data_IF_332424435111
#
_entry.id   IF_332424435111
#
_cell.length_a   1.000
_cell.length_b   1.000
_cell.length_c   1.000
_cell.angle_alpha   90.00
_cell.angle_beta   90.00
_cell.angle_gamma   90.00
#
_symmetry.space_group_name_H-M   'P 1'
#
loop_
_entity.id
_entity.type
_entity.pdbx_description
1 polymer ?
#
# COMPACT_ATOMS: atom_id res chain seq x y z
N UNK A 1 16.37 53.92 -46.73
CA UNK A 1 18.03 54.06 -46.12
C UNK A 1 17.38 54.10 -44.56
N UNK A 2 17.02 52.90 -43.51
CA UNK A 2 16.46 53.06 -42.09
C UNK A 2 17.41 52.51 -41.61
N UNK A 3 17.89 53.25 -40.51
CA UNK A 3 19.53 52.76 -39.90
C UNK A 3 18.58 51.71 -38.59
N UNK A 4 19.19 50.56 -38.46
CA UNK A 4 19.19 49.53 -37.27
C UNK A 4 19.91 49.98 -36.36
N UNK A 5 19.15 50.43 -34.98
CA UNK A 5 19.87 50.64 -33.44
C UNK A 5 19.68 49.41 -32.61
N UNK A 6 20.75 48.43 -32.35
CA UNK A 6 20.29 47.24 -31.59
C UNK A 6 19.99 47.81 -30.04
N UNK A 7 19.99 46.76 -29.58
CA UNK A 7 19.94 46.79 -28.01
C UNK A 7 19.51 45.15 -27.86
N UNK A 8 20.83 44.41 -27.77
CA UNK A 8 20.71 42.75 -27.30
C UNK A 8 21.63 42.61 -26.20
N UNK A 9 20.94 42.64 -24.81
CA UNK A 9 21.23 42.22 -23.79
C UNK A 9 21.30 40.83 -23.72
N UNK A 10 22.01 39.90 -23.30
CA UNK A 10 21.79 38.70 -23.32
C UNK A 10 21.79 37.61 -22.39
N UNK A 11 20.74 36.80 -22.25
CA UNK A 11 20.59 35.87 -21.36
C UNK A 11 20.07 36.06 -19.62
N UNK A 12 18.79 35.83 -19.33
CA UNK A 12 18.61 35.99 -17.83
C UNK A 12 18.08 34.04 -18.34
N UNK A 13 18.27 33.12 -17.46
CA UNK A 13 18.14 31.68 -17.59
C UNK A 13 16.83 31.80 -17.53
N UNK A 14 15.94 30.79 -18.38
CA UNK A 14 14.64 30.42 -17.98
C UNK A 14 15.02 29.62 -16.83
N UNK A 15 14.82 29.87 -15.60
CA UNK A 15 14.44 28.76 -14.56
C UNK A 15 13.58 28.26 -14.85
N UNK A 16 12.98 27.13 -14.87
CA UNK A 16 11.91 26.32 -15.18
C UNK A 16 11.03 26.76 -13.74
N UNK A 17 10.07 27.34 -13.90
CA UNK A 17 8.69 27.72 -12.99
C UNK A 17 8.12 26.24 -13.20
N UNK A 18 8.35 24.97 -13.38
CA UNK A 18 7.69 23.62 -13.11
C UNK A 18 7.87 23.39 -11.50
N UNK A 19 9.18 23.43 -11.47
CA UNK A 19 9.01 23.07 -9.69
C UNK A 19 8.30 23.77 -8.62
N UNK A 20 7.85 25.32 -9.23
CA UNK A 20 7.14 25.86 -7.87
C UNK A 20 5.73 25.70 -7.51
N UNK A 21 5.43 25.19 -8.60
CA UNK A 21 3.81 24.25 -8.60
C UNK A 21 4.13 22.82 -7.86
N UNK A 22 5.23 22.56 -7.73
CA UNK A 22 4.70 20.92 -7.25
C UNK A 22 4.67 21.00 -5.42
N UNK A 23 3.60 20.67 -5.17
CA UNK A 23 2.65 21.00 -3.39
C UNK A 23 3.66 19.94 -3.31
N UNK A 24 4.81 19.41 -2.55
CA UNK A 24 5.65 18.79 -2.25
C UNK A 24 5.09 18.46 -0.51
N UNK A 25 3.97 19.54 -0.03
CA UNK A 25 3.25 19.24 1.19
C UNK A 25 2.39 18.02 0.86
N UNK A 26 1.60 18.00 -0.01
CA UNK A 26 0.94 16.48 -0.28
C UNK A 26 1.64 15.47 -0.02
N UNK A 27 2.58 15.00 -0.63
CA UNK A 27 3.78 14.26 -0.73
C UNK A 27 4.22 13.75 0.23
N UNK A 28 4.75 14.83 1.22
CA UNK A 28 5.21 14.36 2.65
C UNK A 28 4.31 13.89 3.31
N UNK A 29 3.36 14.62 3.37
CA UNK A 29 2.25 14.48 4.15
C UNK A 29 1.37 12.77 4.21
N UNK A 30 1.11 12.34 2.90
CA UNK A 30 1.38 11.13 2.12
C UNK A 30 2.10 10.11 2.68
N UNK A 31 3.13 10.45 2.46
CA UNK A 31 4.47 9.39 2.74
C UNK A 31 4.56 8.90 4.45
N UNK A 32 4.57 10.42 5.19
CA UNK A 32 4.29 10.17 7.01
C UNK A 32 3.08 9.68 7.34
N UNK A 33 2.26 9.76 7.14
CA UNK A 33 1.19 9.19 7.42
C UNK A 33 1.30 7.61 7.32
N UNK A 34 1.97 7.68 5.78
CA UNK A 34 2.22 5.75 5.75
C UNK A 34 2.74 4.95 5.98
N UNK A 35 4.17 6.12 6.40
CA UNK A 35 5.31 5.38 7.20
C UNK A 35 4.46 5.52 8.92
N UNK A 36 4.07 5.95 9.69
CA UNK A 36 4.08 6.29 10.78
C UNK A 36 2.45 5.13 10.93
N UNK A 37 1.22 5.33 10.24
CA UNK A 37 0.61 4.14 10.43
C UNK A 37 0.94 2.67 10.12
N UNK A 38 1.96 2.62 9.14
CA UNK A 38 2.84 1.46 9.46
C UNK A 38 3.74 1.26 10.64
N UNK A 39 4.14 1.79 11.20
CA UNK A 39 4.78 1.05 12.25
C UNK A 39 4.17 1.13 13.12
N UNK A 40 2.88 2.09 13.33
CA UNK A 40 1.88 1.75 14.90
C UNK A 40 1.20 0.80 14.52
N UNK A 41 1.35 0.01 13.37
CA UNK A 41 0.18 -1.07 13.10
C UNK A 41 0.99 -2.29 12.58
N UNK A 42 2.11 -2.34 13.10
CA UNK A 42 3.41 -3.18 12.44
C UNK A 42 3.18 -4.76 13.74
N UNK A 43 2.85 -4.31 14.65
CA UNK A 43 2.58 -5.73 15.92
C UNK A 43 1.09 -6.24 15.13
N UNK A 44 0.64 -5.56 14.60
CA UNK A 44 -0.88 -5.84 14.10
C UNK A 44 -0.40 -7.04 12.22
N UNK A 45 0.14 -6.34 11.67
CA UNK A 45 0.76 -7.40 10.58
C UNK A 45 1.18 -8.53 11.11
N UNK A 46 2.58 -8.92 12.33
CA UNK A 46 2.83 -9.71 12.70
C UNK A 46 2.13 -10.87 13.12
N UNK A 47 1.51 -10.09 14.19
CA UNK A 47 0.45 -11.36 14.02
C UNK A 47 -0.70 -11.51 13.60
N UNK A 48 -1.23 -11.18 11.89
CA UNK A 48 -1.87 -11.75 11.19
C UNK A 48 -0.91 -12.65 10.28
N UNK A 49 0.33 -12.81 10.16
CA UNK A 49 1.02 -13.56 9.11
C UNK A 49 1.10 -14.89 10.19
N UNK A 50 1.75 -14.45 11.43
CA UNK A 50 1.67 -15.11 12.51
C UNK A 50 0.32 -16.54 12.66
N UNK A 51 -0.78 -15.87 12.59
CA UNK A 51 -1.71 -16.84 12.83
C UNK A 51 -2.51 -17.60 11.09
N UNK A 52 -1.53 -16.76 10.20
CA UNK A 52 -2.75 -16.97 8.71
C UNK A 52 -1.47 -18.75 8.81
N UNK A 53 -0.16 -18.55 9.41
CA UNK A 53 0.86 -20.08 9.06
C UNK A 53 0.57 -21.03 10.46
N UNK A 54 0.31 -20.38 11.28
CA UNK A 54 0.04 -21.27 12.34
C UNK A 54 -0.86 -22.52 12.35
N UNK A 55 -0.56 -23.16 11.69
CA UNK A 55 -1.27 -24.96 11.29
C UNK A 55 -1.26 -25.65 12.59
N UNK A 56 -0.67 -25.15 13.47
CA UNK A 56 -1.26 -26.17 14.47
C UNK A 56 -0.30 -27.38 14.82
N UNK A 57 0.58 -27.66 13.99
CA UNK A 57 1.21 -28.66 13.86
C UNK A 57 2.54 -28.78 13.84
N UNK A 58 3.18 -27.36 14.09
CA UNK A 58 4.51 -27.67 14.13
C UNK A 58 4.90 -27.54 15.62
N UNK A 59 6.02 -27.76 16.21
CA UNK A 59 6.11 -27.43 17.14
C UNK A 59 7.16 -26.17 17.42
N UNK A 60 7.86 -25.48 16.60
CA UNK A 60 8.14 -24.34 16.70
C UNK A 60 7.51 -23.50 16.27
N UNK A 61 6.18 -23.35 16.35
CA UNK A 61 4.85 -22.49 16.13
C UNK A 61 4.09 -22.37 17.72
N UNK A 62 4.18 -21.35 18.44
CA UNK A 62 3.65 -21.64 19.65
C UNK A 62 2.20 -21.03 19.34
N UNK A 63 1.01 -21.90 20.19
CA UNK A 63 -0.32 -21.64 20.30
C UNK A 63 -0.95 -20.95 20.74
N UNK A 64 -1.24 -19.42 19.79
CA UNK A 64 -2.19 -18.03 20.60
C UNK A 64 -3.33 -18.82 20.48
N UNK A 65 -4.05 -18.33 22.21
CA UNK A 65 -5.46 -18.11 22.63
C UNK A 65 -5.67 -16.42 22.16
N UNK A 66 -5.96 -16.22 20.71
CA UNK A 66 -6.46 -14.64 20.81
C UNK A 66 -5.43 -13.61 20.50
N UNK A 67 -5.47 -12.62 20.05
CA UNK A 67 -4.89 -11.25 19.78
C UNK A 67 -3.94 -11.05 21.22
N UNK A 68 -5.46 -10.90 22.15
CA UNK A 68 -3.97 -10.19 23.34
C UNK A 68 -2.98 -11.19 23.33
N UNK A 69 -2.98 -12.47 24.43
CA UNK A 69 -2.42 -13.36 24.40
C UNK A 69 -1.40 -13.74 23.35
N UNK A 70 -1.09 -13.80 22.21
CA UNK A 70 -0.41 -13.83 20.84
C UNK A 70 0.93 -12.03 21.21
N UNK A 71 -0.11 -10.82 21.58
CA UNK A 71 0.93 -10.33 21.73
C UNK A 71 1.81 -10.37 23.18
N UNK A 72 1.00 -10.45 24.21
CA UNK A 72 1.53 -10.95 25.11
C UNK A 72 2.84 -11.70 25.62
N UNK A 73 2.37 -12.41 25.12
CA UNK A 73 3.57 -14.26 24.76
C UNK A 73 4.76 -13.49 24.10
N UNK A 74 4.39 -13.08 22.85
CA UNK A 74 5.50 -12.66 21.70
C UNK A 74 6.69 -11.29 22.99
N UNK A 75 6.13 -10.16 22.95
CA UNK A 75 7.04 -9.79 24.12
C UNK A 75 7.21 -10.10 25.28
N UNK A 76 7.15 -11.37 26.29
CA UNK A 76 7.58 -12.39 27.14
C UNK A 76 8.66 -12.93 26.37
N UNK A 77 8.71 -13.59 24.95
CA UNK A 77 9.28 -14.23 24.17
C UNK A 77 10.68 -13.52 23.40
N UNK A 78 10.37 -13.03 22.72
CA UNK A 78 11.27 -11.85 22.18
C UNK A 78 11.29 -10.44 21.91
N UNK A 79 10.61 -10.08 23.40
CA UNK A 79 10.84 -8.97 23.53
C UNK A 79 10.07 -7.82 22.53
N UNK A 80 9.92 -6.43 23.10
CA UNK A 80 9.38 -5.38 22.04
C UNK A 80 10.14 -5.37 20.69
N UNK A 81 10.95 -5.82 20.91
CA UNK A 81 12.07 -5.77 19.48
C UNK A 81 11.06 -6.95 18.62
N UNK A 82 10.96 -7.98 18.94
CA UNK A 82 10.16 -9.01 18.09
C UNK A 82 8.88 -8.81 17.49
N UNK A 83 8.03 -7.73 17.81
CA UNK A 83 6.90 -7.36 17.52
C UNK A 83 7.02 -6.45 15.81
N UNK A 84 8.49 -5.88 15.77
CA UNK A 84 8.62 -5.19 14.55
C UNK A 84 9.26 -5.66 13.69
N UNK A 85 9.84 -6.97 14.31
CA UNK A 85 10.51 -7.63 12.90
C UNK A 85 9.76 -7.93 11.69
N UNK A 86 10.54 -7.18 10.54
CA UNK A 86 9.90 -7.43 9.31
C UNK A 86 9.66 -5.95 8.71
N UNK A 87 9.60 -5.24 9.80
CA UNK A 87 8.95 -3.53 9.36
C UNK A 87 10.11 -2.74 8.11
N UNK A 88 11.28 -2.88 8.47
CA UNK A 88 12.07 -2.33 7.06
C UNK A 88 11.52 -2.79 5.66
N UNK A 89 11.67 -4.49 5.77
CA UNK A 89 11.11 -4.72 4.21
C UNK A 89 9.47 -4.29 3.72
N UNK A 90 8.68 -4.57 5.34
CA UNK A 90 7.56 -4.00 4.86
C UNK A 90 7.16 -2.52 4.24
N UNK A 91 7.96 -1.39 4.66
CA UNK A 91 8.47 -0.19 4.59
C UNK A 91 8.92 0.24 3.14
N UNK A 92 9.86 -0.90 2.82
CA UNK A 92 10.41 -0.62 1.53
C UNK A 92 9.67 -0.77 0.13
N UNK A 93 9.17 -2.69 0.81
CA UNK A 93 8.03 -2.85 -0.14
C UNK A 93 7.42 -2.42 -0.58
N UNK A 94 6.04 -1.69 0.20
CA UNK A 94 5.21 -0.72 0.08
C UNK A 94 5.57 0.58 -0.84
N UNK A 95 6.60 1.12 -0.34
CA UNK A 95 7.11 1.80 -1.34
C UNK A 95 7.32 1.93 -2.90
N UNK A 96 8.21 0.83 -2.71
CA UNK A 96 8.73 0.14 -4.31
C UNK A 96 7.78 -0.66 -4.83
N UNK A 97 6.82 -1.23 -4.24
CA UNK A 97 5.43 -1.58 -5.14
C UNK A 97 4.23 -0.30 -5.80
N UNK A 98 4.08 0.61 -4.90
CA UNK A 98 3.56 1.79 -5.56
C UNK A 98 4.38 2.59 -6.73
N UNK A 99 5.62 2.46 -6.68
CA UNK A 99 6.81 3.20 -7.32
C UNK A 99 6.80 2.24 -8.57
N UNK A 100 6.72 1.27 -8.87
CA UNK A 100 6.76 0.30 -9.96
C UNK A 100 5.36 0.20 -10.61
N UNK A 101 4.46 -0.22 -9.66
CA UNK A 101 3.04 0.21 -10.19
C UNK A 101 2.63 1.10 -11.03
N UNK A 102 3.16 2.81 -10.80
CA UNK A 102 2.90 3.87 -11.18
C UNK A 102 3.66 3.82 -12.70
N UNK A 103 5.29 3.71 -12.44
CA UNK A 103 5.94 3.54 -13.56
C UNK A 103 5.41 2.42 -15.01
N UNK A 104 5.07 0.91 -14.46
CA UNK A 104 4.54 -0.01 -15.41
C UNK A 104 3.54 0.32 -16.00
N UNK A 105 2.24 1.00 -14.77
CA UNK A 105 0.73 1.51 -15.48
C UNK A 105 1.40 2.10 -16.36
N UNK A 106 2.09 3.82 -16.26
CA UNK A 106 2.50 4.75 -17.18
C UNK A 106 2.65 4.33 -18.50
N UNK A 107 4.26 3.11 -18.28
CA UNK A 107 4.75 2.99 -19.78
C UNK A 107 3.97 2.27 -20.31
N UNK A 108 3.06 1.14 -19.87
CA UNK A 108 1.28 0.66 -20.66
C UNK A 108 0.55 1.38 -21.28
N UNK A 109 0.15 2.31 -20.15
CA UNK A 109 -0.71 3.43 -20.84
C UNK A 109 -0.33 4.46 -21.79
N UNK A 110 0.57 4.75 -21.77
CA UNK A 110 1.07 5.73 -22.75
C UNK A 110 2.13 4.68 -24.13
N UNK A 111 1.66 3.45 -24.19
CA UNK A 111 2.10 2.27 -24.86
C UNK A 111 0.84 2.07 -25.96
N UNK A 112 -0.56 1.82 -24.86
CA UNK A 112 -2.05 1.67 -25.73
C UNK A 112 -2.20 3.34 -26.24
N UNK A 113 -2.03 4.23 -25.66
CA UNK A 113 -2.64 5.58 -26.44
C UNK A 113 -1.43 6.06 -27.46
N UNK A 114 -0.51 4.95 -27.98
CA UNK A 114 0.37 5.45 -29.27
C UNK A 114 1.12 7.03 -28.94
N UNK A 115 1.32 7.34 -27.67
CA UNK A 115 2.09 8.24 -27.61
C UNK A 115 1.57 10.02 -27.31
N UNK A 116 -0.04 9.99 -27.92
CA UNK A 116 -1.28 10.77 -27.66
C UNK A 116 -1.86 10.35 -26.54
N UNK A 117 -1.83 11.55 -25.21
CA UNK A 117 -2.22 11.71 -23.98
C UNK A 117 -3.53 12.04 -23.88
N UNK A 118 -4.32 12.51 -25.20
CA UNK A 118 -5.69 12.96 -24.78
C UNK A 118 -6.83 11.57 -25.48
N UNK A 119 -6.31 10.59 -26.34
CA UNK A 119 -7.20 9.32 -26.43
C UNK A 119 -7.65 9.11 -25.04
N UNK A 120 -9.26 9.15 -24.91
CA UNK A 120 -9.67 8.70 -23.89
C UNK A 120 -9.55 7.17 -23.95
N UNK A 121 -9.29 6.15 -22.92
CA UNK A 121 -9.36 4.53 -22.92
C UNK A 121 -10.53 4.50 -22.41
N UNK A 122 -11.26 3.26 -22.72
CA UNK A 122 -12.27 2.61 -22.31
C UNK A 122 -11.87 2.18 -20.80
N UNK A 123 -12.73 1.66 -19.97
CA UNK A 123 -13.02 1.07 -18.38
C UNK A 123 -12.14 -0.39 -18.73
N UNK A 124 -12.29 -0.93 -19.90
CA UNK A 124 -11.71 -2.65 -19.75
C UNK A 124 -10.44 -2.42 -20.17
N UNK A 125 -10.05 -1.77 -20.84
CA UNK A 125 -8.61 -0.81 -21.34
C UNK A 125 -7.77 -0.48 -20.14
N UNK A 126 -8.05 0.64 -19.10
CA UNK A 126 -7.69 0.74 -18.04
C UNK A 126 -7.76 -0.57 -16.97
N UNK A 127 -8.63 -1.57 -17.37
CA UNK A 127 -8.55 -2.91 -16.29
C UNK A 127 -7.06 -3.88 -16.16
N UNK A 128 -6.99 -4.16 -17.82
CA UNK A 128 -6.24 -4.84 -18.61
C UNK A 128 -5.17 -3.80 -18.19
N UNK A 129 -4.50 -2.52 -18.57
CA UNK A 129 -3.28 -2.16 -18.15
C UNK A 129 -2.49 -1.97 -16.86
N UNK A 130 -3.74 -1.91 -16.00
CA UNK A 130 -4.02 -1.84 -14.58
C UNK A 130 -3.80 -3.38 -13.63
N UNK A 131 -3.91 -4.73 -14.44
CA UNK A 131 -3.50 -5.94 -14.37
C UNK A 131 -2.35 -6.19 -14.50
N UNK A 132 -2.14 -5.88 -15.99
CA UNK A 132 -0.23 -6.19 -16.44
C UNK A 132 1.02 -5.48 -15.51
N UNK A 133 0.58 -4.09 -15.16
CA UNK A 133 1.12 -3.34 -14.41
C UNK A 133 1.52 -3.73 -12.85
N UNK A 134 0.22 -4.87 -12.07
CA UNK A 134 0.26 -5.31 -11.10
C UNK A 134 1.12 -6.70 -10.88
N UNK A 135 1.14 -7.48 -12.50
CA UNK A 135 1.72 -8.70 -12.49
C UNK A 135 2.75 -8.20 -12.80
N UNK A 136 3.63 -7.19 -13.25
CA UNK A 136 5.14 -6.53 -13.19
C UNK A 136 5.43 -6.25 -12.14
N UNK A 137 4.71 -5.43 -11.69
CA UNK A 137 4.84 -5.22 -10.22
C UNK A 137 5.50 -6.26 -9.30
N UNK A 138 4.32 -7.28 -8.68
CA UNK A 138 4.11 -8.33 -8.43
C UNK A 138 5.55 -9.25 -8.78
N UNK A 139 5.89 -9.00 -9.99
CA UNK A 139 7.43 -9.98 -10.52
C UNK A 139 8.75 -9.33 -9.81
N UNK A 140 8.92 -7.89 -10.03
CA UNK A 140 9.96 -7.25 -9.25
C UNK A 140 9.29 -7.44 -7.96
N UNK A 141 8.71 -7.39 -6.61
CA UNK A 141 8.80 -7.24 -5.58
C UNK A 141 8.41 -8.36 -4.96
N UNK A 142 7.98 -9.18 -5.62
CA UNK A 142 7.78 -10.68 -5.20
C UNK A 142 9.19 -11.03 -4.01
N UNK A 143 10.32 -10.97 -4.32
CA UNK A 143 11.68 -11.16 -3.38
C UNK A 143 11.24 -10.25 -1.67
N UNK A 144 11.00 -9.32 -1.93
CA UNK A 144 10.94 -8.23 -0.20
C UNK A 144 9.82 -8.55 0.05
N UNK A 145 8.46 -9.14 -0.42
CA UNK A 145 7.64 -9.61 0.24
C UNK A 145 7.57 -11.10 0.73
N UNK A 146 8.28 -11.61 0.32
CA UNK A 146 9.28 -13.09 1.17
C UNK A 146 10.36 -12.64 1.96
N UNK A 147 10.96 -11.79 2.10
CA UNK A 147 11.65 -11.49 3.06
C UNK A 147 11.00 -11.03 4.26
N UNK A 148 10.14 -9.99 3.81
CA UNK A 148 9.32 -9.93 5.13
C UNK A 148 8.35 -10.83 5.49
N UNK A 149 7.39 -11.73 5.17
CA UNK A 149 6.99 -13.08 5.95
C UNK A 149 7.83 -13.97 6.47
N UNK A 150 9.31 -14.03 6.20
CA UNK A 150 10.06 -14.82 6.56
C UNK A 150 10.35 -14.34 8.21
N UNK A 151 10.88 -13.14 7.79
CA UNK A 151 11.46 -12.24 8.99
C UNK A 151 10.17 -12.30 10.39
N UNK A 152 9.12 -11.79 9.67
CA UNK A 152 7.86 -12.00 10.70
C UNK A 152 7.44 -13.23 11.07
N UNK A 153 7.85 -14.41 10.81
CA UNK A 153 8.10 -15.89 11.07
C UNK A 153 9.48 -16.36 12.10
N UNK A 154 10.55 -15.33 11.99
CA UNK A 154 11.47 -16.01 12.24
C UNK A 154 11.38 -16.14 13.86
N UNK A 155 11.64 -16.84 14.45
CA UNK A 155 11.34 -16.97 16.12
C UNK A 155 12.73 -17.25 17.04
N UNK A 156 13.15 -17.30 17.70
CA UNK A 156 13.88 -17.16 19.22
C UNK A 156 15.28 -18.51 18.51
N UNK A 157 14.37 -19.27 18.16
CA UNK A 157 15.58 -20.79 17.92
C UNK A 157 16.40 -20.86 16.66
N UNK A 158 15.68 -20.06 15.98
CA UNK A 158 15.94 -19.90 14.20
C UNK A 158 17.44 -19.33 14.45
N UNK A 159 18.41 -20.24 14.42
CA UNK A 159 19.93 -19.27 14.55
C UNK A 159 20.47 -19.29 13.15
N UNK A 160 20.10 -20.71 12.12
CA UNK A 160 20.90 -20.91 11.21
C UNK A 160 19.55 -21.36 10.20
N UNK A 161 18.51 -20.55 9.23
CA UNK A 161 17.81 -21.30 8.26
C UNK A 161 19.14 -21.61 6.56
N UNK A 162 18.73 -23.02 6.54
CA UNK A 162 19.45 -23.41 5.21
C UNK A 162 19.41 -22.77 4.28
N UNK A 163 20.58 -22.67 3.74
CA UNK A 163 20.59 -21.77 2.41
C UNK A 163 19.85 -22.07 0.90
N UNK A 164 19.53 -23.80 1.05
CA UNK A 164 18.46 -24.41 0.43
C UNK A 164 17.17 -23.95 0.34
N UNK A 165 16.99 -23.48 1.01
CA UNK A 165 15.66 -23.04 1.63
C UNK A 165 15.37 -21.84 1.13
N UNK A 166 16.44 -20.75 1.12
CA UNK A 166 16.03 -19.47 0.40
C UNK A 166 15.29 -18.47 -0.16
N UNK A 167 15.55 -19.91 -1.66
CA UNK A 167 14.69 -19.90 -3.05
C UNK A 167 13.20 -20.67 -3.22
N UNK A 168 13.36 -21.43 -2.47
CA UNK A 168 11.83 -22.32 -2.16
C UNK A 168 10.64 -21.79 -1.75
N UNK A 169 9.39 -21.79 -2.49
CA UNK A 169 8.07 -21.51 -2.09
C UNK A 169 8.24 -20.12 -2.35
N UNK A 170 8.37 -19.23 -3.26
CA UNK A 170 8.20 -17.67 -3.18
C UNK A 170 7.00 -17.43 -3.14
N UNK A 171 5.62 -17.63 -3.45
CA UNK A 171 4.32 -17.75 -3.47
C UNK A 171 3.52 -17.29 -4.51
N UNK A 172 4.76 -17.22 -6.12
CA UNK A 172 4.16 -16.17 -6.75
C UNK A 172 3.16 -16.38 -7.40
N UNK A 173 2.41 -17.92 -7.47
CA UNK A 173 1.45 -18.11 -7.83
C UNK A 173 0.08 -17.66 -7.27
N UNK A 174 -0.19 -17.52 -6.17
CA UNK A 174 -1.06 -17.60 -5.41
C UNK A 174 -0.79 -15.56 -5.76
N UNK A 175 0.10 -15.48 -5.29
CA UNK A 175 0.53 -14.07 -5.50
C UNK A 175 -0.29 -13.42 -6.61
N UNK A 176 -0.58 -13.56 -7.66
CA UNK A 176 -1.19 -13.45 -8.89
C UNK A 176 -2.44 -13.45 -9.15
N UNK A 177 -2.94 -14.71 -8.27
CA UNK A 177 -4.39 -13.85 -7.85
C UNK A 177 -4.83 -13.19 -7.05
N UNK A 178 -3.73 -12.35 -6.72
CA UNK A 178 -3.97 -11.21 -5.75
C UNK A 178 -3.86 -9.92 -6.92
N UNK A 179 -3.82 -9.90 -7.92
CA UNK A 179 -4.29 -8.73 -8.89
C UNK A 179 -5.60 -8.81 -9.34
N UNK A 180 -6.52 -9.74 -9.21
CA UNK A 180 -7.92 -10.11 -9.19
C UNK A 180 -8.37 -9.44 -8.15
N UNK A 181 -7.47 -8.96 -6.62
CA UNK A 181 -8.31 -8.32 -5.52
C UNK A 181 -8.97 -6.81 -5.76
N UNK A 182 -8.01 -5.98 -6.33
CA UNK A 182 -8.26 -4.69 -7.29
C UNK A 182 -9.54 -4.83 -7.86
N UNK A 183 -9.71 -5.44 -8.98
CA UNK A 183 -10.82 -5.91 -9.57
C UNK A 183 -12.02 -6.34 -8.91
N UNK A 184 -12.40 -6.96 -8.44
CA UNK A 184 -13.29 -7.59 -7.20
C UNK A 184 -13.82 -6.41 -6.06
N UNK A 185 -12.85 -5.70 -5.41
CA UNK A 185 -12.86 -3.82 -4.61
C UNK A 185 -13.43 -3.30 -6.12
N UNK A 186 -13.13 -3.10 -7.37
CA UNK A 186 -13.24 -2.11 -8.03
C UNK A 186 -15.09 -2.69 -9.05
N UNK A 187 -15.50 -3.70 -8.80
CA UNK A 187 -16.82 -4.29 -9.10
C UNK A 187 -17.35 -4.16 -8.18
N UNK A 188 -17.19 -4.69 -7.13
CA UNK A 188 -18.08 -4.35 -6.03
C UNK A 188 -18.18 -3.39 -5.35
N UNK A 189 -17.79 -1.80 -5.61
CA UNK A 189 -17.83 -0.47 -5.54
C UNK A 189 -18.91 0.04 -6.60
N UNK A 190 -18.57 -0.15 -7.56
CA UNK A 190 -19.35 0.08 -9.05
C UNK A 190 -20.73 -0.21 -8.42
N UNK A 191 -20.92 -1.67 -8.30
CA UNK A 191 -22.51 -2.36 -8.03
C UNK A 191 -23.02 -2.04 -7.00
N UNK A 192 -22.74 -1.69 -5.77
CA UNK A 192 -23.03 -0.92 -4.42
C UNK A 192 -23.39 0.61 -5.15
N UNK A 193 -23.05 0.97 -5.19
CA UNK A 193 -22.92 2.35 -6.06
C UNK A 193 -24.07 2.90 -6.98
N UNK A 194 -24.19 1.87 -7.62
CA UNK A 194 -25.24 1.94 -8.98
C UNK A 194 -26.52 0.89 -8.37
N UNK A 195 -26.51 0.55 -7.40
CA UNK A 195 -27.50 -0.31 -6.35
C UNK A 195 -28.10 0.97 -5.72
N UNK A 196 -27.52 1.88 -5.24
CA UNK A 196 -27.52 2.73 -4.71
C UNK A 196 -28.54 4.64 -5.26
N UNK A 197 -27.88 4.47 -6.85
CA UNK A 197 -28.41 5.70 -7.12
C UNK A 197 -29.74 4.92 -7.98
N UNK A 198 -29.95 3.71 -8.08
CA UNK A 198 -31.81 2.69 -8.79
C UNK A 198 -32.52 2.87 -7.52
N UNK A 199 -31.67 2.87 -5.65
CA UNK A 199 -32.75 3.11 -5.10
C UNK A 199 -33.38 5.01 -4.66
N UNK A 200 -32.68 5.34 -5.28
CA UNK A 200 -32.88 6.90 -4.75
C UNK A 200 -33.27 7.29 -6.57
N UNK A 201 -33.64 6.69 -7.42
CA UNK A 201 -34.01 7.24 -8.90
C UNK A 201 -33.30 8.05 -9.18
N UNK A 202 -31.44 8.80 -9.27
CA UNK A 202 -31.06 9.32 -9.64
C UNK A 202 -30.08 9.23 -10.54
N UNK A 203 -29.82 10.25 -11.60
CA UNK A 203 -29.05 9.63 -12.44
C UNK A 203 -27.24 9.45 -12.04
N UNK A 204 -26.97 8.32 -12.65
CA UNK A 204 -25.63 7.52 -12.50
C UNK A 204 -24.32 8.65 -12.68
N UNK A 205 -24.54 9.81 -12.97
CA UNK A 205 -23.51 10.67 -13.01
C UNK A 205 -23.43 11.66 -11.89
N UNK A 206 -24.39 11.35 -10.96
CA UNK A 206 -24.39 12.78 -9.64
C UNK A 206 -23.51 12.29 -8.84
N UNK A 207 -23.08 12.97 -8.53
CA UNK A 207 -21.80 13.01 -7.17
C UNK A 207 -22.12 13.04 -5.90
N UNK A 208 -22.01 11.46 -5.57
CA UNK A 208 -22.05 11.14 -4.30
C UNK A 208 -21.53 12.07 -2.80
N UNK A 209 -22.33 12.05 -1.90
CA UNK A 209 -21.68 12.68 -0.80
C UNK A 209 -20.28 12.48 -0.50
N UNK A 210 -19.16 12.77 0.15
CA UNK A 210 -18.24 12.39 0.71
C UNK A 210 -18.18 11.41 2.00
N UNK A 211 -19.04 11.48 2.50
CA UNK A 211 -19.47 10.27 3.64
C UNK A 211 -20.03 8.78 2.84
N UNK A 212 -20.81 9.13 1.78
CA UNK A 212 -21.25 7.56 1.02
C UNK A 212 -20.14 7.15 -0.02
N UNK A 213 -19.44 8.17 -0.41
CA UNK A 213 -18.39 7.55 -1.37
C UNK A 213 -17.15 6.60 -0.14
N UNK A 214 -16.75 7.03 0.57
CA UNK A 214 -16.29 6.66 1.67
C UNK A 214 -16.85 5.23 2.51
N UNK A 215 -17.86 5.34 2.68
CA UNK A 215 -19.05 3.99 2.92
C UNK A 215 -18.86 3.01 2.03
N UNK A 216 -18.85 3.07 0.80
CA UNK A 216 -19.08 2.21 -0.37
C UNK A 216 -17.49 1.90 -0.83
N UNK A 217 -16.62 2.64 -0.55
CA UNK A 217 -15.00 2.31 -0.49
C UNK A 217 -14.86 1.55 0.40
N UNK A 218 -15.04 2.00 1.46
CA UNK A 218 -14.80 0.77 3.14
C UNK A 218 -15.44 -0.35 2.82
N UNK A 219 -16.51 -0.94 2.51
CA UNK A 219 -17.38 -2.16 2.04
C UNK A 219 -16.94 -2.89 0.96
N UNK A 220 -16.54 -2.38 -0.30
CA UNK A 220 -15.68 -2.88 -1.04
C UNK A 220 -14.48 -3.09 -0.96
N UNK A 221 -13.74 -2.88 -0.32
CA UNK A 221 -12.26 -3.02 0.40
C UNK A 221 -12.44 -4.50 1.10
N UNK A 222 -13.82 -4.69 2.22
CA UNK A 222 -14.26 -5.20 3.18
C UNK A 222 -14.40 -6.10 1.87
N UNK A 223 -15.28 -6.30 1.48
CA UNK A 223 -15.75 -7.75 0.42
C UNK A 223 -14.34 -7.99 -0.63
N UNK A 224 -13.75 -7.37 -0.27
CA UNK A 224 -12.42 -7.36 -2.02
C UNK A 224 -11.23 -8.48 -0.79
N UNK A 225 -11.05 -8.00 0.41
CA UNK A 225 -10.68 -8.81 1.50
C UNK A 225 -11.30 -10.35 1.64
N UNK A 226 -12.33 -9.73 1.90
CA UNK A 226 -12.52 -11.44 2.49
C UNK A 226 -13.13 -12.43 1.29
N UNK A 227 -13.15 -11.87 0.17
CA UNK A 227 -13.69 -13.08 -1.14
C UNK A 227 -11.77 -13.50 -1.34
N UNK A 228 -11.11 -12.51 -1.01
CA UNK A 228 -9.57 -13.04 -1.53
C UNK A 228 -8.98 -13.58 -0.67
N UNK A 229 -9.23 -13.25 1.14
CA UNK A 229 -8.49 -13.98 1.34
C UNK A 229 -7.85 -15.03 1.43
N UNK A 230 -8.24 -16.24 1.17
CA UNK A 230 -7.51 -17.63 1.11
C UNK A 230 -6.58 -17.82 0.34
N UNK A 231 -6.48 -17.06 -1.05
CA UNK A 231 -4.85 -16.68 -1.39
C UNK A 231 -3.82 -16.20 -0.63
N UNK A 232 -4.45 -14.99 0.35
CA UNK A 232 -3.31 -14.31 1.16
C UNK A 232 -2.96 -15.94 2.24
N UNK A 233 -3.51 -16.44 2.65
CA UNK A 233 -3.48 -17.30 3.77
C UNK A 233 -2.60 -18.33 2.94
N UNK A 234 -2.78 -18.62 1.96
CA UNK A 234 -1.87 -20.02 1.35
C UNK A 234 -0.86 -19.33 0.69
N UNK A 235 -0.62 -17.50 0.30
CA UNK A 235 0.86 -17.34 -0.13
C UNK A 235 1.30 -17.42 1.07
N UNK A 236 0.66 -16.86 2.25
CA UNK A 236 1.75 -17.05 3.72
C UNK A 236 2.31 -17.88 4.10
N UNK A 237 1.67 -19.17 3.90
CA UNK A 237 2.04 -20.50 4.27
C UNK A 237 2.90 -21.19 3.14
N UNK A 238 2.98 -21.15 2.13
CA UNK A 238 3.77 -21.31 1.12
C UNK A 238 5.81 -20.25 1.53
N UNK A 239 5.75 -19.55 1.87
CA UNK A 239 6.63 -18.19 2.35
C UNK A 239 7.16 -18.71 3.35
N UNK A 240 6.49 -19.54 4.43
CA UNK A 240 6.77 -20.01 6.04
C UNK A 240 8.53 -20.67 5.52
N UNK A 241 9.05 -20.82 6.19
CA UNK A 241 10.27 -21.54 6.23
C UNK A 241 10.31 -23.19 6.89
N UNK A 242 9.30 -22.82 7.96
CA UNK A 242 9.51 -24.09 8.81
C UNK A 242 8.52 -25.20 8.35
N UNK A 243 7.67 -24.96 7.03
CA UNK A 243 6.85 -26.06 6.28
C UNK A 243 7.63 -26.08 5.02
N UNK A 244 7.41 -27.48 4.72
CA UNK A 244 7.88 -27.97 3.48
C UNK A 244 6.84 -28.41 2.26
N UNK A 245 6.14 -26.95 1.66
CA UNK A 245 5.29 -27.29 0.95
C UNK A 245 5.83 -27.73 -0.38
N UNK A 246 5.48 -28.63 -1.34
CA UNK A 246 6.18 -29.16 -2.65
C UNK A 246 5.09 -28.28 -3.78
N UNK A 247 3.97 -27.32 -3.65
CA UNK A 247 3.88 -26.64 -4.48
C UNK A 247 2.73 -26.01 -3.87
N UNK A 248 1.98 -24.67 -4.30
CA UNK A 248 0.63 -23.99 -4.32
C UNK A 248 -0.42 -25.14 -4.18
N UNK A 249 -0.87 -26.12 -4.79
CA UNK A 249 -1.93 -27.33 -4.82
C UNK A 249 -1.68 -28.10 -3.51
N UNK A 250 -0.30 -28.50 -3.29
CA UNK A 250 0.02 -29.30 -1.94
C UNK A 250 -0.07 -28.09 -0.80
N UNK A 251 0.16 -27.09 -0.45
CA UNK A 251 0.09 -26.04 0.63
C UNK A 251 -1.75 -26.39 0.40
N UNK A 252 -2.80 -26.25 -0.73
CA UNK A 252 -3.84 -26.22 -0.40
C UNK A 252 -5.06 -27.31 -0.28
N UNK A 253 -4.16 -28.60 -0.22
CA UNK A 253 -4.85 -29.63 -0.07
C UNK A 253 -4.78 -30.03 1.25
N UNK A 254 -3.25 -30.02 2.08
CA UNK A 254 -2.75 -30.22 3.27
C UNK A 254 -3.71 -29.23 4.43
N UNK A 255 -3.87 -27.69 3.69
CA UNK A 255 -4.59 -27.26 4.54
C UNK A 255 -6.33 -27.35 4.59
N UNK A 256 -6.80 -28.01 3.62
CA UNK A 256 -8.02 -28.21 3.35
C UNK A 256 -8.43 -29.92 4.20
N UNK A 257 -7.11 -30.67 4.21
CA UNK A 257 -7.57 -31.66 4.51
C UNK A 257 -7.36 -31.95 6.09
N UNK A 258 -6.63 -31.07 6.86
CA UNK A 258 -6.05 -30.83 8.39
C UNK A 258 -6.42 -29.85 9.05
N UNK A 259 -7.11 -28.53 8.40
CA UNK A 259 -7.93 -27.51 9.26
C UNK A 259 -9.06 -27.46 8.84
N UNK A 260 -9.43 -28.18 7.08
CA UNK A 260 -10.54 -27.86 6.70
C UNK A 260 -10.84 -26.20 6.48
N UNK A 261 -12.44 -25.51 5.85
CA UNK A 261 -12.35 -24.53 5.73
C UNK A 261 -12.07 -23.01 6.08
N UNK A 262 -12.08 -23.37 7.90
CA UNK A 262 -11.57 -22.31 9.15
C UNK A 262 -10.11 -21.73 8.38
N UNK A 263 -9.30 -23.39 8.06
CA UNK A 263 -7.85 -22.80 8.31
C UNK A 263 -7.73 -21.85 6.68
N UNK A 264 -8.14 -21.50 5.94
CA UNK A 264 -8.02 -20.34 4.83
C UNK A 264 -8.50 -19.31 5.23
N UNK A 265 -9.24 -18.81 6.45
CA UNK A 265 -9.61 -17.58 6.87
C UNK A 265 -8.90 -17.41 8.32
N UNK A 266 -7.60 -17.98 8.87
CA UNK A 266 -7.08 -18.09 9.54
C UNK A 266 -6.40 -16.31 9.32
N UNK A 267 -6.29 -15.83 10.46
CA UNK A 267 -6.27 -14.50 11.02
C UNK A 267 -6.97 -13.31 10.00
N UNK A 268 -8.08 -13.14 9.78
CA UNK A 268 -8.92 -12.40 9.06
C UNK A 268 -9.45 -11.57 10.10
N UNK A 269 -9.99 -12.25 11.29
CA UNK A 269 -10.54 -10.83 12.38
C UNK A 269 -8.94 -9.98 12.86
N UNK A 270 -8.03 -10.21 12.45
CA UNK A 270 -6.96 -9.66 12.52
C UNK A 270 -6.64 -8.94 11.68
N UNK A 271 -6.65 -8.92 10.56
CA UNK A 271 -6.80 -8.12 9.10
C UNK A 271 -7.80 -7.09 9.31
N UNK A 272 -9.22 -7.49 10.01
CA UNK A 272 -10.26 -6.33 10.02
C UNK A 272 -10.11 -5.18 10.93
N UNK A 273 -9.97 -6.00 12.52
CA UNK A 273 -9.11 -5.21 13.06
C UNK A 273 -8.12 -3.96 13.17
N UNK A 274 -7.41 -4.60 11.98
CA UNK A 274 -6.17 -3.57 11.75
C UNK A 274 -6.59 -2.21 10.51
N UNK A 275 -7.34 -2.61 10.08
CA UNK A 275 -8.45 -1.95 8.52
C UNK A 275 -8.43 -0.28 9.14
N UNK A 276 -9.46 -0.49 10.05
CA UNK A 276 -10.23 0.70 10.84
C UNK A 276 -8.92 1.91 11.56
N UNK A 277 -8.62 1.15 12.42
CA UNK A 277 -7.09 1.98 12.86
C UNK A 277 -6.17 2.83 11.88
N UNK A 278 -5.79 1.54 11.06
CA UNK A 278 -5.11 2.25 10.37
C UNK A 278 -5.60 3.42 9.26
N UNK A 279 -6.78 3.42 8.73
CA UNK A 279 -7.27 4.79 7.62
C UNK A 279 -7.14 5.82 8.80
N UNK A 280 -7.50 5.20 10.18
CA UNK A 280 -7.75 6.96 11.20
C UNK A 280 -6.53 7.28 10.94
N UNK A 281 -5.23 6.64 12.24
CA UNK A 281 -3.86 7.18 11.99
C UNK A 281 -3.30 7.89 10.83
N UNK A 282 -3.67 7.19 9.57
CA UNK A 282 -3.38 7.63 8.10
C UNK A 282 -3.61 9.03 7.98
N UNK A 283 -5.20 9.13 8.31
CA UNK A 283 -5.57 10.27 7.99
C UNK A 283 -5.05 11.34 8.70
N UNK A 284 -5.21 10.94 10.14
CA UNK A 284 -4.56 12.51 11.42
C UNK A 284 -3.24 12.73 11.51
N UNK A 285 -2.31 11.67 10.70
CA UNK A 285 -1.24 12.08 10.37
C UNK A 285 -0.66 12.99 9.35
N UNK A 286 -1.73 12.84 8.16
CA UNK A 286 -1.80 13.39 6.96
C UNK A 286 -2.66 14.70 7.15
N UNK A 287 -3.21 14.96 7.93
CA UNK A 287 -3.73 16.32 8.35
C UNK A 287 -3.12 17.36 9.02
N UNK A 288 -2.28 16.66 10.34
CA UNK A 288 -1.28 17.06 10.82
C UNK A 288 0.02 17.68 10.20
N UNK A 289 0.61 16.78 9.56
CA UNK A 289 1.30 17.25 8.39
C UNK A 289 1.36 18.27 7.37
N UNK A 290 0.05 17.74 7.11
CA UNK A 290 -0.41 19.40 5.78
C UNK A 290 -0.58 20.17 6.51
N UNK A 291 -0.93 19.84 7.39
CA UNK A 291 -1.55 21.87 8.55
C UNK A 291 -0.16 22.41 8.50
N UNK A 292 1.00 21.42 9.10
CA UNK A 292 2.27 21.70 9.73
C UNK A 292 2.60 22.28 8.74
N UNK A 293 2.97 21.95 7.76
CA UNK A 293 4.02 22.28 6.30
C UNK A 293 3.05 23.26 5.82
N UNK A 294 2.37 23.46 5.47
CA UNK A 294 1.20 24.91 5.06
C UNK A 294 1.93 25.82 5.90
N UNK A 295 1.61 25.67 7.46
CA UNK A 295 1.92 26.66 8.52
C UNK A 295 3.60 27.28 8.26
N UNK A 296 3.84 26.23 7.94
CA UNK A 296 5.81 26.53 7.66
C UNK A 296 6.04 27.54 6.68
N UNK A 297 5.11 27.35 5.22
CA UNK A 297 5.50 27.57 4.69
C UNK A 297 4.75 29.17 4.40
N UNK A 298 3.58 28.94 4.96
CA UNK A 298 3.14 30.85 4.53
C UNK A 298 4.02 31.63 6.02
N UNK A 299 4.63 31.07 7.03
CA UNK A 299 5.66 31.99 7.54
C UNK A 299 6.84 32.03 6.93
N UNK A 300 7.61 31.28 6.29
CA UNK A 300 8.81 31.77 5.14
C UNK A 300 8.28 32.44 4.07
N UNK A 301 7.21 32.51 3.82
CA UNK A 301 6.77 33.94 2.83
C UNK A 301 6.30 34.79 3.54
N UNK A 302 5.74 34.82 4.45
CA UNK A 302 5.43 35.89 5.24
C UNK A 302 7.09 37.13 5.75
N UNK A 303 7.90 36.41 5.77
CA UNK A 303 9.19 36.64 6.17
C UNK A 303 9.96 37.25 5.30
N UNK A 304 10.03 36.63 3.88
CA UNK A 304 9.94 37.11 2.50
C UNK A 304 9.62 38.35 2.00
N UNK A 305 8.34 38.71 2.35
CA UNK A 305 7.35 39.76 1.89
C UNK A 305 8.10 41.29 2.89
N UNK A 306 8.90 41.24 3.52
CA UNK A 306 9.01 42.14 4.48
C UNK A 306 10.31 42.25 3.87
N UNK A 307 11.71 42.88 2.93
CA UNK A 307 12.28 43.95 2.92
C UNK A 307 11.99 44.54 1.54
N UNK A 308 10.64 45.30 0.93
CA UNK A 308 10.45 45.87 -0.39
C UNK A 308 9.67 47.74 0.24
N UNK A 309 8.97 47.11 1.61
CA UNK A 309 8.44 48.14 2.23
C UNK A 309 8.80 49.45 2.64
N UNK A 310 10.04 48.94 3.55
CA UNK A 310 10.85 49.51 4.51
C UNK A 310 11.70 50.65 3.48
N UNK A 311 11.82 50.16 2.20
CA UNK A 311 12.79 51.07 1.68
C UNK A 311 12.46 52.61 0.67
N UNK A 312 11.21 52.48 0.95
CA UNK A 312 10.62 53.55 0.17
C UNK A 312 9.79 54.37 1.21
N UNK A 313 10.14 54.55 2.34
CA UNK A 313 10.35 54.98 3.75
C UNK A 313 11.29 56.19 4.13
N UNK A 314 12.18 55.90 3.40
CA UNK A 314 13.59 56.83 3.89
C UNK A 314 13.94 57.52 2.38
N UNK A 315 13.10 58.01 2.05
CA UNK A 315 13.27 58.78 1.00
C UNK A 315 12.26 60.36 0.63
N UNK A 316 11.44 60.22 1.97
CA UNK A 316 10.71 61.52 2.41
C UNK A 316 11.72 62.68 3.45
#
# INVERSE_FOLDING_TARGET
>A
MTTIKGSGTPGAPRQLNVLSNFKYEYFVAGISGGVVSTLMLHPLDLIKIRFAVNDGHTSAAPRYNGLTNAMVQIVKTEGVRGLYRGVTPNVLGSGSSWGFYFFFYNTIKTSIQGGNSKKPLGPSMHMFAAADAGVLTLLMTNPIWVVKTRLCLQYAEDVNVAESKRYRGMGLVPGLFGVSHGAIQFMAYEEMKNKYYNYLNVPIDTKLSTTEYIIFAAMSKLIAAASTYPYQVIRARLQDHHHDYRGTWHCIQCTWRYEGWHGFYKGLSVNLTRVTPATVITFVVYENMLHYLQSSRAAVEGTIAVPVSAVNKLKE
#
